data_IF_075458552093
#
_entry.id   IF_075458552093
#
_cell.length_a   1.000
_cell.length_b   1.000
_cell.length_c   1.000
_cell.angle_alpha   90.00
_cell.angle_beta   90.00
_cell.angle_gamma   90.00
#
_symmetry.space_group_name_H-M   'P 1'
#
loop_
_entity.id
_entity.type
_entity.pdbx_description
1 polymer ?
#
# COMPACT_ATOMS: atom_id res chain seq x y z
N UNK A 1 -12.25 26.40 2.38
CA UNK A 1 -10.24 25.59 1.59
C UNK A 1 -10.91 23.88 1.24
N UNK A 2 -10.92 23.72 -0.41
CA UNK A 2 -11.36 22.55 -0.65
C UNK A 2 -9.77 21.77 -1.41
N UNK A 3 -8.91 21.19 -1.26
CA UNK A 3 -7.68 20.22 -1.87
C UNK A 3 -8.59 19.52 -2.19
N UNK A 4 -9.09 18.87 -3.57
CA UNK A 4 -9.14 18.06 -4.90
C UNK A 4 -8.22 17.82 -5.04
N UNK A 5 -7.61 16.75 -4.47
CA UNK A 5 -6.71 15.53 -5.64
C UNK A 5 -7.41 14.45 -6.36
N UNK A 6 -7.76 14.50 -7.51
CA UNK A 6 -8.04 13.68 -8.42
C UNK A 6 -7.06 13.63 -9.04
N UNK A 7 -6.41 12.00 -9.43
CA UNK A 7 -5.88 11.48 -10.44
C UNK A 7 -7.10 10.22 -10.57
N UNK A 8 -7.27 10.66 -12.39
CA UNK A 8 -8.04 9.90 -13.39
C UNK A 8 -6.82 9.36 -13.61
N UNK A 9 -7.03 7.71 -14.38
CA UNK A 9 -6.67 7.68 -15.38
C UNK A 9 -6.43 5.80 -15.20
N UNK A 10 -7.63 5.60 -15.90
CA UNK A 10 -7.77 4.94 -17.54
C UNK A 10 -8.15 3.55 -17.86
N UNK A 11 -9.06 3.15 -18.71
CA UNK A 11 -9.79 2.27 -19.11
C UNK A 11 -9.02 0.66 -19.71
N UNK A 12 -9.26 -0.14 -18.84
CA UNK A 12 -9.10 -1.27 -20.12
C UNK A 12 -9.50 -2.60 -19.38
N UNK A 13 -11.19 -2.57 -20.03
CA UNK A 13 -11.82 -3.75 -19.70
C UNK A 13 -11.32 -5.36 -20.44
N UNK A 14 -10.73 -6.33 -19.34
CA UNK A 14 -10.68 -7.50 -19.62
C UNK A 14 -11.50 -8.70 -18.73
N UNK A 15 -12.96 -8.85 -19.31
CA UNK A 15 -13.28 -10.58 -19.23
C UNK A 15 -12.45 -11.30 -19.26
N UNK A 16 -12.91 -12.27 -18.17
CA UNK A 16 -13.31 -13.64 -18.09
C UNK A 16 -12.93 -14.04 -16.73
N UNK A 17 -14.04 -14.85 -16.00
CA UNK A 17 -13.56 -15.55 -14.98
C UNK A 17 -13.06 -17.28 -15.15
N UNK A 18 -11.78 -16.74 -14.42
CA UNK A 18 -10.94 -17.99 -14.26
C UNK A 18 -11.02 -17.98 -12.65
N UNK A 19 -10.52 -19.33 -12.28
CA UNK A 19 -9.89 -19.20 -11.04
C UNK A 19 -8.78 -18.27 -10.26
N UNK A 20 -8.64 -17.22 -9.70
CA UNK A 20 -8.13 -16.56 -9.81
C UNK A 20 -7.11 -17.48 -9.16
N UNK A 21 -5.41 -17.03 -10.24
CA UNK A 21 -4.22 -17.75 -9.69
C UNK A 21 -3.65 -16.51 -8.61
N UNK A 22 -3.42 -17.33 -7.64
CA UNK A 22 -2.40 -16.59 -6.64
C UNK A 22 -0.70 -16.66 -7.44
N UNK A 23 -0.42 -15.31 -7.34
CA UNK A 23 0.25 -15.10 -7.93
C UNK A 23 2.00 -15.25 -7.69
N UNK A 24 2.58 -16.25 -7.74
CA UNK A 24 3.35 -16.63 -7.27
C UNK A 24 4.43 -15.63 -6.21
N UNK A 25 4.61 -16.52 -5.01
CA UNK A 25 5.72 -15.83 -4.24
C UNK A 25 6.89 -15.62 -4.75
N UNK A 26 7.33 -14.04 -5.21
CA UNK A 26 8.87 -13.81 -5.77
C UNK A 26 8.58 -12.71 -5.78
N UNK A 27 9.99 -11.92 -5.17
CA UNK A 27 10.09 -11.03 -5.09
C UNK A 27 10.09 -10.18 -6.11
N UNK A 28 8.79 -9.26 -6.42
CA UNK A 28 8.74 -8.27 -7.20
C UNK A 28 9.72 -6.87 -6.96
N UNK A 29 10.92 -6.96 -6.60
CA UNK A 29 12.09 -5.82 -6.74
C UNK A 29 12.05 -4.76 -7.79
N UNK A 30 10.96 -3.32 -7.66
CA UNK A 30 11.25 -2.82 -7.93
C UNK A 30 12.09 -1.42 -8.09
N UNK A 31 13.26 -2.02 -8.98
CA UNK A 31 14.10 -1.01 -8.89
C UNK A 31 14.20 0.05 -9.20
N UNK A 32 13.71 1.08 -8.38
CA UNK A 32 13.73 2.50 -8.30
C UNK A 32 15.05 3.11 -8.44
N UNK A 33 16.46 3.59 -9.72
CA UNK A 33 17.35 3.76 -8.95
C UNK A 33 17.13 5.58 -8.81
N UNK A 34 17.63 6.03 -7.44
CA UNK A 34 17.38 7.71 -7.16
C UNK A 34 18.95 7.92 -6.58
N UNK A 35 19.62 9.03 -6.81
CA UNK A 35 20.76 9.51 -6.44
C UNK A 35 20.82 9.75 -5.13
N UNK A 36 22.06 9.33 -4.31
CA UNK A 36 22.42 8.98 -3.27
C UNK A 36 21.86 9.92 -1.82
N UNK A 37 21.87 11.20 -2.45
CA UNK A 37 21.43 12.34 -1.42
C UNK A 37 19.91 12.91 -1.19
N UNK A 38 19.13 11.82 -2.00
CA UNK A 38 17.52 11.91 -2.00
C UNK A 38 17.19 10.90 -1.33
N UNK A 39 17.64 10.39 -0.20
CA UNK A 39 17.01 8.87 0.09
C UNK A 39 15.30 8.80 0.68
N UNK A 40 15.11 9.95 1.65
CA UNK A 40 14.27 10.48 1.79
C UNK A 40 12.56 10.42 0.56
N UNK A 41 13.19 11.14 0.21
CA UNK A 41 12.54 11.48 -1.65
C UNK A 41 12.48 10.51 -2.06
N UNK A 42 13.48 9.46 -1.95
CA UNK A 42 13.39 8.07 -2.84
C UNK A 42 12.50 7.05 -2.29
N UNK A 43 12.28 7.11 -0.71
CA UNK A 43 11.23 5.99 -0.06
C UNK A 43 10.07 7.09 -0.34
N UNK A 44 9.43 7.92 0.05
CA UNK A 44 8.23 8.87 0.37
C UNK A 44 8.13 8.54 -1.82
N UNK A 45 9.12 8.48 -2.67
CA UNK A 45 8.23 8.24 -3.82
C UNK A 45 7.92 6.70 -4.40
N UNK A 46 8.72 5.76 -3.19
CA UNK A 46 8.67 4.64 -3.76
C UNK A 46 7.68 3.99 -3.13
N UNK A 47 6.97 4.36 -1.97
CA UNK A 47 5.78 3.96 -0.80
C UNK A 47 4.79 4.31 -1.79
N UNK A 48 4.29 5.76 -1.82
CA UNK A 48 3.34 6.25 -3.05
C UNK A 48 3.29 5.49 -4.21
N UNK A 49 4.00 5.14 -4.79
CA UNK A 49 4.14 4.46 -6.32
C UNK A 49 3.22 3.26 -5.94
N UNK A 50 4.06 2.66 -5.25
CA UNK A 50 3.75 1.13 -4.74
C UNK A 50 2.24 0.93 -4.43
N UNK A 51 1.80 1.56 -3.13
CA UNK A 51 0.05 1.78 -3.47
C UNK A 51 -0.42 2.23 -4.08
N UNK A 52 -0.02 3.13 -5.06
CA UNK A 52 -0.85 3.32 -6.31
C UNK A 52 -1.13 2.39 -7.21
N UNK A 53 -0.12 1.88 -7.41
CA UNK A 53 0.40 1.03 -8.25
C UNK A 53 -1.08 -0.69 -7.97
N UNK A 54 -0.75 -0.94 -6.58
CA UNK A 54 -1.50 -1.87 -5.93
C UNK A 54 -2.77 -1.62 -6.19
N UNK A 55 -3.48 -0.72 -5.60
CA UNK A 55 -4.61 -0.15 -5.66
C UNK A 55 -4.99 0.06 -7.21
N UNK A 56 -4.55 0.51 -8.02
CA UNK A 56 -4.89 0.64 -8.87
C UNK A 56 -5.50 -1.00 -9.67
N UNK A 57 -4.15 -2.03 -9.37
CA UNK A 57 -4.41 -3.64 -9.58
C UNK A 57 -5.57 -4.61 -8.92
N UNK A 58 -6.00 -3.66 -8.01
CA UNK A 58 -7.10 -4.11 -6.88
C UNK A 58 -8.09 -4.87 -7.77
N UNK A 59 -8.40 -6.35 -7.62
CA UNK A 59 -9.47 -6.44 -8.31
C UNK A 59 -10.56 -6.64 -8.32
N UNK A 60 -11.15 -6.24 -6.54
CA UNK A 60 -12.14 -6.35 -6.06
C UNK A 60 -11.91 -5.31 -4.98
N UNK A 61 -12.53 -3.87 -5.14
CA UNK A 61 -12.57 -2.82 -4.20
C UNK A 61 -13.64 -2.16 -3.22
N UNK A 62 -14.84 -3.90 -3.44
CA UNK A 62 -15.35 -3.78 -2.34
C UNK A 62 -15.13 -4.68 -1.03
N UNK A 63 -14.41 -5.71 -1.84
CA UNK A 63 -13.59 -6.37 -0.93
C UNK A 63 -12.06 -6.59 -0.31
N UNK A 64 -11.47 -5.79 -1.07
CA UNK A 64 -10.15 -4.80 -0.83
C UNK A 64 -10.90 -3.48 -0.32
N UNK A 65 -10.49 -2.98 0.17
CA UNK A 65 -11.11 -1.11 0.95
C UNK A 65 -9.68 -0.45 0.53
N UNK A 66 -8.58 -1.24 1.16
CA UNK A 66 -7.42 -0.47 0.77
C UNK A 66 -6.22 -1.10 1.04
N UNK A 67 -5.12 -0.40 0.43
CA UNK A 67 -4.07 -0.89 -0.11
C UNK A 67 -2.86 -0.26 0.94
N UNK A 68 -1.77 -1.12 1.19
CA UNK A 68 -0.80 -0.40 2.99
C UNK A 68 0.35 -0.57 2.01
N UNK A 69 1.58 -0.11 2.34
CA UNK A 69 2.63 -0.45 2.28
C UNK A 69 3.61 0.54 3.60
N UNK A 70 4.41 -0.44 4.07
CA UNK A 70 4.66 0.07 5.47
C UNK A 70 6.54 -0.47 5.90
N UNK A 71 7.20 0.06 6.54
CA UNK A 71 8.62 -0.59 6.49
C UNK A 71 8.52 -0.52 8.18
N UNK A 72 7.72 -0.70 9.06
CA UNK A 72 8.00 -0.72 10.00
C UNK A 72 6.60 -1.60 10.85
N UNK A 73 6.80 -2.23 12.38
CA UNK A 73 5.64 -3.03 12.91
C UNK A 73 4.57 -2.55 12.55
N UNK A 74 3.68 -3.60 12.26
CA UNK A 74 2.23 -3.45 12.23
C UNK A 74 1.38 -4.40 12.84
N UNK A 75 0.02 -3.91 13.32
CA UNK A 75 -0.96 -4.98 13.45
C UNK A 75 -2.37 -5.38 12.91
N UNK A 76 -2.94 -5.84 12.56
CA UNK A 76 -4.33 -5.85 12.33
C UNK A 76 -5.20 -6.62 13.32
N UNK A 77 -6.63 -6.24 13.37
CA UNK A 77 -7.98 -6.49 14.00
C UNK A 77 -7.85 -8.43 13.78
N UNK A 78 -7.59 -8.54 11.93
CA UNK A 78 -8.13 -9.87 11.95
C UNK A 78 -7.18 -9.87 10.37
N UNK A 79 -6.28 -11.10 10.91
CA UNK A 79 -5.05 -11.59 9.68
C UNK A 79 -5.76 -12.08 9.19
N UNK A 80 -7.27 -13.16 8.93
CA UNK A 80 -7.84 -13.43 7.66
C UNK A 80 -8.55 -12.45 6.77
N UNK A 81 -8.40 -10.64 7.17
CA UNK A 81 -8.97 -9.91 6.31
C UNK A 81 -8.05 -9.14 6.00
N UNK A 82 -6.81 -9.38 5.16
CA UNK A 82 -5.96 -9.15 4.88
C UNK A 82 -5.67 -10.01 3.14
N UNK A 83 -4.94 -9.36 2.50
CA UNK A 83 -4.13 -9.99 1.09
C UNK A 83 -2.92 -9.68 0.98
N UNK A 84 -2.17 -10.40 0.60
CA UNK A 84 -1.06 -10.35 -0.58
C UNK A 84 -0.11 -9.31 0.40
N UNK A 85 0.21 -10.03 1.37
CA UNK A 85 1.86 -9.55 2.08
C UNK A 85 2.99 -9.54 1.39
N UNK A 86 3.61 -8.83 0.78
CA UNK A 86 4.86 -8.99 -0.03
C UNK A 86 5.70 -7.98 1.08
N UNK A 87 6.75 -8.46 1.01
CA UNK A 87 7.83 -7.89 1.48
C UNK A 87 8.72 -6.89 0.13
N UNK A 88 8.30 -6.01 -0.15
CA UNK A 88 9.29 -5.60 -0.78
C UNK A 88 10.57 -4.49 -0.75
N UNK A 89 11.60 -4.98 -1.27
CA UNK A 89 12.78 -4.32 -0.82
C UNK A 89 12.93 -2.90 -1.64
N UNK A 90 13.14 -1.84 -0.76
CA UNK A 90 13.47 -0.60 -1.79
C UNK A 90 15.31 -0.71 -1.35
N UNK A 91 16.38 -0.92 -2.55
CA UNK A 91 18.05 -0.51 -2.29
C UNK A 91 18.41 0.60 -3.24
N UNK A 92 19.48 1.44 -2.59
CA UNK A 92 20.11 2.59 -3.19
C UNK A 92 21.51 2.56 -2.74
N UNK A 93 22.51 1.76 -3.34
CA UNK A 93 24.04 2.25 -3.13
C UNK A 93 24.32 0.80 -1.72
N UNK A 94 24.08 0.97 -0.59
CA UNK A 94 23.98 0.64 0.61
C UNK A 94 23.13 0.65 1.86
N UNK A 95 22.35 1.44 0.85
CA UNK A 95 21.08 2.06 1.78
C UNK A 95 19.98 1.13 1.46
N UNK A 96 19.61 0.30 2.26
CA UNK A 96 18.04 -0.61 1.95
C UNK A 96 16.74 -0.73 3.22
N UNK A 97 15.89 -0.69 2.59
CA UNK A 97 14.46 -0.76 3.62
C UNK A 97 13.71 -1.54 2.86
N UNK A 98 13.06 -2.39 3.74
CA UNK A 98 12.16 -3.52 3.76
C UNK A 98 10.51 -3.09 3.90
N UNK A 99 9.87 -3.49 2.64
CA UNK A 99 8.34 -2.45 3.12
C UNK A 99 6.96 -3.95 3.06
N UNK A 100 6.17 -4.42 4.04
CA UNK A 100 5.22 -5.03 4.26
C UNK A 100 4.07 -4.33 2.90
N UNK A 101 3.64 -4.96 1.92
CA UNK A 101 2.50 -4.11 1.71
C UNK A 101 1.53 -4.82 1.16
N UNK A 102 0.56 -4.65 1.74
CA UNK A 102 -0.71 -5.77 1.08
C UNK A 102 -2.12 -5.00 1.45
N UNK A 103 -3.45 -5.73 1.04
CA UNK A 103 -4.13 -5.41 1.10
C UNK A 103 -5.21 -5.11 2.24
N UNK A 104 -6.02 -4.14 2.58
CA UNK A 104 -7.13 -4.77 3.87
C UNK A 104 -8.42 -4.77 3.28
N UNK A 105 -9.06 -5.40 4.10
CA UNK A 105 -10.74 -5.83 3.69
C UNK A 105 -11.63 -5.36 4.42
N UNK A 106 -12.56 -5.25 4.09
CA UNK A 106 -14.04 -4.34 5.47
C UNK A 106 -13.44 -4.98 6.44
N UNK A 107 -14.26 -4.35 7.95
CA UNK A 107 -14.23 -5.08 9.36
C UNK A 107 -13.14 -5.05 9.83
N UNK A 108 -12.12 -4.38 9.54
CA UNK A 108 -10.87 -4.54 9.52
C UNK A 108 -10.37 -2.86 10.24
N UNK A 109 -9.33 -3.24 11.15
CA UNK A 109 -8.10 -2.03 11.66
C UNK A 109 -6.60 -2.38 11.49
N UNK A 110 -6.19 -1.23 11.04
CA UNK A 110 -4.84 -1.20 10.86
C UNK A 110 -3.76 -0.56 12.15
N UNK A 111 -3.42 -1.29 12.79
CA UNK A 111 -2.44 -0.14 14.07
C UNK A 111 -0.91 -0.65 13.66
N UNK A 112 -0.84 0.92 13.71
CA UNK A 112 1.07 1.14 13.01
C UNK A 112 1.72 1.19 14.21
N UNK A 113 3.07 0.25 14.67
CA UNK A 113 3.30 0.99 15.83
C UNK A 113 4.70 1.13 15.18
N UNK A 114 5.21 2.73 14.81
CA UNK A 114 6.16 3.39 15.16
C UNK A 114 5.42 5.12 14.30
N UNK A 115 6.92 4.97 13.38
CA UNK A 115 6.54 6.37 12.63
C UNK A 115 5.43 6.43 11.54
N UNK A 116 4.40 7.63 11.25
CA UNK A 116 4.06 7.89 9.93
C UNK A 116 4.51 8.17 9.12
N UNK A 117 4.05 8.62 8.18
CA UNK A 117 4.64 10.16 7.19
C UNK A 117 5.02 9.23 5.96
N UNK A 118 5.22 9.93 4.46
CA UNK A 118 5.32 8.81 3.40
C UNK A 118 6.26 8.10 3.21
N UNK A 119 7.26 8.56 4.01
CA UNK A 119 8.85 7.64 4.02
C UNK A 119 8.52 6.29 4.43
N UNK A 120 8.10 6.21 5.84
CA UNK A 120 7.71 4.78 6.22
C UNK A 120 5.94 4.26 5.71
N UNK A 121 5.23 4.99 5.39
CA UNK A 121 3.50 4.75 5.67
C UNK A 121 3.19 5.29 4.19
N UNK A 122 2.60 4.74 3.46
CA UNK A 122 1.42 5.30 2.54
C UNK A 122 0.34 4.35 2.68
N UNK A 123 -0.89 5.10 2.08
CA UNK A 123 -2.29 4.46 2.38
C UNK A 123 -3.25 4.59 1.18
N UNK A 124 -3.62 4.04 0.65
CA UNK A 124 -4.58 4.35 -0.23
C UNK A 124 -6.07 3.71 -0.19
N UNK A 125 -6.91 4.25 0.15
CA UNK A 125 -8.31 3.26 0.50
C UNK A 125 -9.88 4.26 0.07
N UNK A 126 -10.81 3.68 0.03
CA UNK A 126 -12.23 3.95 -0.10
C UNK A 126 -12.59 4.77 1.19
N UNK A 127 -12.60 6.34 1.15
CA UNK A 127 -13.38 6.66 2.02
C UNK A 127 -14.84 6.39 2.81
N UNK A 128 -15.54 5.76 1.49
CA UNK A 128 -16.93 5.45 2.17
C UNK A 128 -16.70 4.32 2.83
N UNK A 129 -15.75 3.39 3.28
CA UNK A 129 -15.67 2.25 3.81
C UNK A 129 -14.42 3.00 5.31
N UNK A 130 -13.47 3.47 5.00
CA UNK A 130 -11.54 3.54 6.03
C UNK A 130 -12.40 4.95 6.03
N UNK A 131 -11.27 4.80 7.48
CA UNK A 131 -11.13 6.46 7.90
C UNK A 131 -9.93 6.19 8.46
N UNK A 132 -8.53 7.11 8.32
CA UNK A 132 -7.66 6.75 8.65
C UNK A 132 -7.08 8.53 9.74
N UNK A 133 -6.53 7.70 10.51
CA UNK A 133 -6.19 8.47 11.80
C UNK A 133 -4.81 9.37 11.64
N UNK A 134 -4.44 10.38 11.15
CA UNK A 134 -2.81 11.24 10.91
C UNK A 134 -2.41 11.30 12.07
N UNK A 135 -3.11 10.78 13.52
CA UNK A 135 -1.92 11.50 14.51
C UNK A 135 -1.43 10.24 14.85
N UNK A 136 -2.58 9.07 14.84
CA UNK A 136 -1.66 7.70 15.06
C UNK A 136 -1.28 6.93 13.68
N UNK A 137 -1.28 7.08 12.79
CA UNK A 137 -0.95 6.47 11.19
C UNK A 137 -1.79 5.26 11.77
N UNK A 138 -3.16 5.30 11.95
CA UNK A 138 -3.73 3.98 11.76
C UNK A 138 -5.09 4.04 10.88
N UNK A 139 -5.26 2.75 10.09
CA UNK A 139 -6.40 3.24 9.88
C UNK A 139 -7.53 2.21 10.15
N UNK A 140 -8.81 2.49 10.09
CA UNK A 140 -10.01 1.76 10.27
C UNK A 140 -11.10 1.19 9.23
N UNK A 141 -11.30 0.37 8.97
CA UNK A 141 -12.14 0.17 7.76
C UNK A 141 -13.40 -0.86 8.51
N UNK A 142 -14.72 0.14 7.57
CA UNK A 142 -16.20 -0.75 8.02
C UNK A 142 -17.03 -1.52 6.65
#
# INVERSE_FOLDING_TARGET
MRFSIVFLAGTAALTNAAAVPHPPQGSNAVAILFPINNWNSARETFTQSTVDAMWARNPDRNRWVAAVCYNMKWDVANRGGISDVASVKLSMGALNTDYDCFYIGRHNSLWTRGDGGYINLAVVSDNRFCSFDGRTSDLDCR
#
